data_IF_688544464096
#
_entry.id   IF_688544464096
#
_cell.length_a   1.000
_cell.length_b   1.000
_cell.length_c   1.000
_cell.angle_alpha   90.00
_cell.angle_beta   90.00
_cell.angle_gamma   90.00
#
_symmetry.space_group_name_H-M   'P 1'
#
loop_
_entity.id
_entity.type
_entity.pdbx_description
1 polymer ?
#
# COMPACT_ATOMS: atom_id res chain seq x y z
N UNK A 1 -2.60 -24.17 0.08
CA UNK A 1 -2.16 -23.64 -1.40
C UNK A 1 -2.21 -22.42 -1.71
N UNK A 2 -1.30 -21.64 -2.23
CA UNK A 2 -1.64 -20.22 -2.61
C UNK A 2 -2.66 -20.17 -4.02
N UNK A 3 -3.75 -19.86 -4.28
CA UNK A 3 -5.07 -19.45 -4.99
C UNK A 3 -4.55 -19.66 -6.25
N UNK A 4 -3.33 -18.28 -6.31
CA UNK A 4 -2.74 -17.95 -7.60
C UNK A 4 -1.38 -18.61 -7.63
N UNK A 5 -1.16 -19.11 -8.88
CA UNK A 5 0.28 -19.88 -9.05
C UNK A 5 1.51 -18.68 -9.20
N UNK A 6 0.95 -17.27 -9.64
CA UNK A 6 1.78 -16.14 -9.93
C UNK A 6 1.84 -15.40 -8.37
N UNK A 7 1.59 -15.61 -7.24
CA UNK A 7 1.39 -14.93 -6.16
C UNK A 7 3.27 -14.59 -5.92
N UNK A 8 3.32 -13.52 -6.05
CA UNK A 8 5.16 -13.22 -5.42
C UNK A 8 5.39 -13.69 -3.82
N UNK A 9 6.61 -14.27 -4.08
CA UNK A 9 7.22 -14.55 -2.54
C UNK A 9 7.68 -13.20 -1.72
N UNK A 10 7.78 -13.19 -0.88
CA UNK A 10 8.61 -11.97 -0.13
C UNK A 10 9.94 -11.63 -0.46
N UNK A 11 10.59 -12.46 -1.52
CA UNK A 11 11.95 -12.16 -1.61
C UNK A 11 11.33 -11.07 -2.83
N UNK A 12 10.56 -11.57 -3.90
CA UNK A 12 10.75 -11.21 -5.19
C UNK A 12 9.75 -9.77 -4.79
N UNK A 13 8.87 -9.37 -3.45
CA UNK A 13 8.66 -8.26 -3.34
C UNK A 13 9.20 -7.38 -3.08
N UNK A 14 10.50 -7.54 -2.49
CA UNK A 14 11.63 -6.86 -1.87
C UNK A 14 12.58 -6.57 -2.63
N UNK A 15 12.63 -7.70 -3.82
CA UNK A 15 13.29 -7.05 -4.73
C UNK A 15 12.55 -6.21 -5.63
N UNK A 16 11.53 -5.94 -6.19
CA UNK A 16 10.76 -5.16 -6.52
C UNK A 16 10.43 -4.07 -6.17
N UNK A 17 10.20 -3.88 -4.71
CA UNK A 17 10.06 -2.32 -4.22
C UNK A 17 11.57 -2.74 -2.32
N UNK A 18 12.20 -2.28 -2.81
CA UNK A 18 13.78 -2.43 -2.23
C UNK A 18 13.52 -1.23 -0.93
N UNK A 19 12.83 -0.38 -1.37
CA UNK A 19 12.03 0.59 0.16
C UNK A 19 11.77 -0.25 1.42
N UNK A 20 11.67 -1.40 1.44
CA UNK A 20 10.70 -2.55 2.46
C UNK A 20 12.20 -2.94 2.71
N UNK A 21 13.35 -3.14 2.45
CA UNK A 21 14.46 -4.05 2.94
C UNK A 21 14.70 -4.16 4.44
N UNK A 22 14.46 -3.27 5.49
CA UNK A 22 14.49 -3.28 6.88
C UNK A 22 13.45 -4.53 7.44
N UNK A 23 13.91 -5.37 7.48
CA UNK A 23 13.09 -6.21 8.23
C UNK A 23 13.09 -6.35 9.50
N UNK A 24 13.31 -5.17 10.38
CA UNK A 24 13.02 -5.56 11.62
C UNK A 24 11.25 -4.51 11.44
N UNK A 25 11.48 -3.21 10.59
CA UNK A 25 10.57 -1.93 10.40
C UNK A 25 9.53 -2.76 9.43
N UNK A 26 9.73 -3.58 8.32
CA UNK A 26 8.49 -4.87 7.97
C UNK A 26 9.09 -5.94 7.81
N UNK A 27 8.83 -6.90 8.72
CA UNK A 27 8.91 -8.02 9.07
C UNK A 27 8.11 -9.14 8.16
N UNK A 28 9.26 -10.15 7.30
CA UNK A 28 8.39 -10.89 6.75
C UNK A 28 7.53 -11.83 6.75
N UNK A 29 7.21 -11.91 7.86
CA UNK A 29 5.57 -12.04 8.49
C UNK A 29 4.61 -11.03 8.26
N UNK A 30 4.62 -10.00 8.11
CA UNK A 30 3.74 -8.99 7.93
C UNK A 30 3.36 -8.82 6.34
N UNK A 31 4.52 -9.20 5.49
CA UNK A 31 4.54 -8.86 4.18
C UNK A 31 3.76 -10.42 3.72
N UNK A 32 4.01 -11.55 3.95
CA UNK A 32 3.20 -12.58 3.83
C UNK A 32 1.97 -13.15 4.10
N UNK A 33 1.66 -12.15 4.89
CA UNK A 33 0.87 -11.88 5.83
C UNK A 33 -0.45 -11.44 4.22
N UNK A 34 0.28 -9.85 4.02
CA UNK A 34 -0.98 -9.10 3.34
C UNK A 34 -1.06 -9.86 1.89
N UNK A 35 0.24 -10.42 1.21
CA UNK A 35 0.33 -11.57 0.29
C UNK A 35 -0.99 -12.48 0.08
N UNK A 36 -0.97 -13.07 0.92
CA UNK A 36 -1.72 -14.08 1.58
C UNK A 36 -3.19 -13.48 1.36
N UNK A 37 -3.67 -12.07 1.79
CA UNK A 37 -4.60 -11.68 1.26
C UNK A 37 -4.89 -10.57 0.13
N UNK A 38 -4.05 -10.54 -0.36
CA UNK A 38 -3.85 -10.32 -1.96
C UNK A 38 -4.12 -11.45 -2.75
N UNK A 39 -3.87 -12.82 -2.95
CA UNK A 39 -4.35 -14.13 -3.03
C UNK A 39 -5.83 -14.59 -2.84
N UNK A 40 -6.14 -14.00 -1.61
CA UNK A 40 -8.03 -13.86 -1.41
C UNK A 40 -8.61 -13.27 -2.57
N UNK A 41 -8.25 -12.07 -2.68
CA UNK A 41 -8.92 -10.68 -2.93
C UNK A 41 -8.56 -11.05 -4.84
N UNK A 42 -7.50 -10.99 -5.35
CA UNK A 42 -7.25 -10.74 -6.79
C UNK A 42 -7.01 -12.07 -6.85
N UNK A 43 -7.08 -11.85 -8.43
CA UNK A 43 -7.31 -13.45 -9.51
C UNK A 43 -6.14 -13.21 -10.67
N UNK A 44 -5.39 -14.04 -10.71
CA UNK A 44 -4.46 -14.06 -11.70
C UNK A 44 -4.89 -14.64 -13.28
N UNK A 45 -6.10 -15.05 -12.91
CA UNK A 45 -7.06 -14.82 -14.20
C UNK A 45 -7.24 -14.10 -15.06
N UNK A 46 -7.85 -12.95 -14.24
CA UNK A 46 -8.56 -11.93 -14.32
C UNK A 46 -7.79 -10.97 -14.79
N UNK A 47 -6.58 -10.46 -13.76
CA UNK A 47 -5.92 -9.56 -14.17
C UNK A 47 -4.46 -9.79 -15.00
N UNK A 48 -4.25 -10.67 -15.12
CA UNK A 48 -3.22 -11.37 -16.59
C UNK A 48 -1.79 -11.07 -15.54
N UNK A 49 -0.94 -10.31 -16.57
CA UNK A 49 0.21 -10.13 -16.08
C UNK A 49 0.55 -8.74 -15.22
N UNK A 50 -0.78 -8.08 -14.86
CA UNK A 50 -0.68 -7.30 -14.08
C UNK A 50 -0.81 -7.59 -12.32
N UNK A 51 -0.99 -8.80 -12.48
CA UNK A 51 -1.57 -10.06 -11.00
C UNK A 51 -0.51 -9.02 -10.31
N UNK A 52 1.00 -9.73 -10.35
CA UNK A 52 1.74 -9.89 -9.54
C UNK A 52 2.16 -8.34 -8.99
N UNK A 53 2.06 -7.43 -9.90
CA UNK A 53 2.40 -5.96 -9.63
C UNK A 53 1.41 -5.20 -8.93
N UNK A 54 0.03 -5.97 -8.89
CA UNK A 54 -1.11 -5.58 -8.17
C UNK A 54 -1.19 -6.06 -6.28
N UNK A 55 -0.65 -7.48 -7.05
CA UNK A 55 -0.74 -8.07 -5.23
C UNK A 55 0.72 -7.45 -4.63
N UNK A 56 1.58 -6.72 -5.07
CA UNK A 56 2.57 -6.12 -4.47
C UNK A 56 1.93 -4.49 -3.67
N UNK A 57 1.49 -3.92 -4.86
CA UNK A 57 1.34 -2.85 -4.44
C UNK A 57 0.06 -2.85 -3.47
N UNK A 58 -0.60 -3.92 -3.58
CA UNK A 58 -1.23 -4.07 -2.17
C UNK A 58 -0.98 -4.52 -0.67
N UNK A 59 0.17 -4.99 -1.23
CA UNK A 59 0.98 -5.66 -0.07
C UNK A 59 1.92 -4.55 0.70
N UNK A 60 2.51 -3.57 -0.17
CA UNK A 60 2.92 -2.27 0.27
C UNK A 60 2.09 -1.79 0.97
N UNK A 61 0.79 -1.33 0.59
CA UNK A 61 0.02 -0.51 1.15
C UNK A 61 -0.17 -0.51 2.75
N UNK A 62 -0.36 -1.88 2.75
CA UNK A 62 -0.86 -2.45 3.75
C UNK A 62 0.44 -2.52 5.06
N UNK A 63 1.86 -3.04 4.67
CA UNK A 63 2.72 -3.08 5.26
C UNK A 63 3.35 -2.04 5.46
N UNK A 64 3.12 -0.86 4.88
CA UNK A 64 3.50 0.66 5.12
C UNK A 64 2.59 1.27 5.92
N UNK A 65 1.56 1.33 6.02
CA UNK A 65 0.14 1.44 6.87
C UNK A 65 0.69 1.02 8.56
N UNK A 66 1.17 -0.42 8.40
CA UNK A 66 1.43 -1.05 10.19
C UNK A 66 2.77 -0.78 10.10
N UNK A 67 3.73 -0.82 8.89
CA UNK A 67 5.01 -0.11 9.67
C UNK A 67 4.76 1.99 10.64
N UNK A 68 4.22 2.50 9.56
CA UNK A 68 3.50 3.91 10.51
C UNK A 68 2.83 3.52 12.01
N UNK A 69 1.85 2.31 12.06
CA UNK A 69 1.46 2.18 13.15
C UNK A 69 2.43 1.53 14.96
N UNK A 70 3.05 0.85 14.19
CA UNK A 70 4.41 0.10 14.50
C UNK A 70 5.38 1.40 15.13
N UNK A 71 5.60 1.64 14.62
CA UNK A 71 6.52 3.05 14.77
C UNK A 71 5.53 4.49 15.59
N UNK A 72 4.34 4.66 15.55
CA UNK A 72 3.41 5.49 16.29
C UNK A 72 3.35 5.02 17.62
N UNK A 73 3.42 3.53 18.15
CA UNK A 73 2.94 2.84 19.18
C UNK A 73 4.56 2.69 20.30
N UNK A 74 5.60 2.46 19.22
CA UNK A 74 7.30 2.50 19.61
C UNK A 74 7.60 4.17 20.47
N UNK A 75 6.43 5.21 20.05
CA UNK A 75 7.01 6.70 20.47
C UNK A 75 6.03 6.97 21.62
N UNK A 76 4.53 6.52 21.10
CA UNK A 76 4.06 6.78 21.95
C UNK A 76 3.38 5.94 23.09
N UNK A 77 3.75 4.66 23.13
CA UNK A 77 3.72 3.33 24.48
C UNK A 77 2.52 2.93 24.39
N UNK A 78 1.87 3.15 23.65
CA UNK A 78 0.23 2.66 22.90
C UNK A 78 -0.03 2.19 21.52
N UNK A 79 -1.25 1.29 21.37
CA UNK A 79 -1.14 1.36 19.91
C UNK A 79 -1.98 2.73 19.22
N UNK A 80 -1.92 3.27 18.47
CA UNK A 80 -2.19 4.48 18.36
C UNK A 80 -2.75 4.24 16.71
N UNK A 81 -4.11 4.09 16.69
CA UNK A 81 -5.20 4.14 15.15
C UNK A 81 -4.98 5.79 14.71
N UNK A 82 -5.12 6.54 15.42
CA UNK A 82 -5.76 7.72 14.55
C UNK A 82 -4.52 8.74 13.76
N UNK A 83 -3.44 7.55 13.42
CA UNK A 83 -2.45 8.46 12.37
C UNK A 83 -3.29 8.32 11.05
N UNK A 84 -4.15 7.63 10.81
CA UNK A 84 -4.81 7.62 9.40
C UNK A 84 -5.87 8.93 9.15
N UNK A 85 -5.66 10.18 9.84
CA UNK A 85 -5.82 11.10 8.89
C UNK A 85 -4.42 11.54 8.53
N UNK A 86 -4.63 12.15 7.37
CA UNK A 86 -3.65 12.87 6.78
C UNK A 86 -3.20 14.03 7.92
N UNK A 87 -1.94 14.29 8.26
CA UNK A 87 -1.65 15.29 9.39
C UNK A 87 -1.43 16.40 8.61
N UNK A 88 -2.18 17.28 8.35
CA UNK A 88 -2.30 18.58 8.50
C UNK A 88 -1.30 19.58 8.69
N UNK A 89 -0.33 19.30 9.73
CA UNK A 89 0.53 20.23 10.87
C UNK A 89 0.83 19.34 11.47
N UNK A 90 2.24 19.12 11.62
CA UNK A 90 3.64 19.21 12.68
C UNK A 90 4.03 20.19 13.13
N UNK A 91 3.94 21.01 14.17
CA UNK A 91 4.99 22.19 14.67
C UNK A 91 5.68 21.57 15.77
N UNK A 92 6.86 21.72 15.29
CA UNK A 92 8.00 21.94 16.54
C UNK A 92 8.78 23.01 15.86
N UNK A 93 8.77 24.09 17.34
CA UNK A 93 9.16 25.27 17.10
C UNK A 93 9.78 25.85 15.55
N UNK A 94 9.03 27.15 15.45
CA UNK A 94 9.37 27.45 13.82
C UNK A 94 8.61 27.01 12.94
N UNK A 95 9.34 25.40 12.53
CA UNK A 95 9.56 25.03 11.09
C UNK A 95 8.02 23.87 11.17
N UNK A 96 7.36 24.11 10.38
CA UNK A 96 6.33 23.48 9.95
C UNK A 96 6.19 23.52 8.49
N UNK A 97 6.20 22.03 8.26
CA UNK A 97 6.05 21.54 6.70
C UNK A 97 5.11 20.57 6.20
N UNK A 98 4.27 21.83 5.46
CA UNK A 98 2.59 21.07 5.04
C UNK A 98 3.28 21.12 3.59
N UNK A 99 2.76 19.74 3.15
CA UNK A 99 2.68 19.15 1.68
C UNK A 99 1.14 19.12 1.49
N UNK A 100 0.99 20.27 0.06
CA UNK A 100 -0.33 19.91 -0.42
C UNK A 100 -0.01 18.51 -1.43
N UNK A 101 -1.27 18.05 -1.11
CA UNK A 101 -1.52 16.50 -1.94
C UNK A 101 -2.73 16.51 -2.71
N UNK A 102 -3.80 17.39 -2.73
CA UNK A 102 -5.49 17.61 -3.41
C UNK A 102 -4.95 17.20 -4.49
N UNK A 103 -3.73 17.78 -5.57
CA UNK A 103 -3.09 17.04 -6.95
C UNK A 103 -3.72 15.24 -7.06
N UNK A 104 -3.24 14.75 -6.13
CA UNK A 104 -2.31 13.07 -6.14
C UNK A 104 -3.39 12.50 -5.41
N UNK A 105 -4.88 12.84 -4.82
CA UNK A 105 -5.65 12.44 -4.01
C UNK A 105 -7.08 12.12 -4.85
N UNK A 106 -7.33 11.23 -4.98
CA UNK A 106 -8.50 10.54 -5.70
C UNK A 106 -9.75 10.70 -4.79
N UNK A 107 -10.82 11.40 -4.88
CA UNK A 107 -11.91 11.37 -3.65
C UNK A 107 -12.61 10.11 -3.20
N UNK A 108 -12.59 9.25 -4.22
CA UNK A 108 -13.46 8.01 -4.84
C UNK A 108 -12.28 7.00 -3.78
N UNK A 109 -11.02 6.67 -3.52
CA UNK A 109 -10.09 6.16 -3.48
C UNK A 109 -10.33 5.62 -2.25
N UNK A 110 -10.91 6.88 -1.23
CA UNK A 110 -10.95 6.66 0.69
C UNK A 110 -9.50 6.22 1.20
N UNK A 111 -9.98 4.78 1.91
CA UNK A 111 -8.94 4.28 1.97
C UNK A 111 -7.40 4.44 1.79
N UNK A 112 -7.64 3.83 0.37
CA UNK A 112 -6.38 3.86 -0.56
C UNK A 112 -5.37 4.83 -0.48
N UNK A 113 -6.30 6.23 -0.37
CA UNK A 113 -5.45 7.57 -0.40
C UNK A 113 -4.07 7.67 0.74
N UNK A 114 -4.29 6.87 1.38
CA UNK A 114 -3.21 6.67 2.92
C UNK A 114 -1.91 6.79 2.28
N UNK A 115 -1.47 5.84 1.34
CA UNK A 115 -0.44 5.71 0.77
C UNK A 115 -0.17 5.77 -0.32
N UNK A 116 1.12 6.29 -1.31
CA UNK A 116 1.15 5.71 -2.69
C UNK A 116 1.06 5.12 -3.37
N UNK A 117 1.33 3.76 -2.96
CA UNK A 117 1.46 2.35 -3.61
C UNK A 117 -0.55 2.23 -3.41
N UNK A 118 -1.19 2.70 -2.39
CA UNK A 118 -2.93 2.12 -2.31
C UNK A 118 -3.35 3.34 -3.64
N UNK A 119 -3.19 4.45 -3.54
CA UNK A 119 -3.61 5.32 -4.52
C UNK A 119 -3.06 4.49 -5.87
N UNK A 120 -2.19 4.20 -5.92
CA UNK A 120 -1.82 3.35 -7.62
C UNK A 120 -2.50 2.35 -7.70
N UNK A 121 -2.39 1.27 -6.44
CA UNK A 121 -3.44 0.18 -6.59
C UNK A 121 -4.67 0.23 -6.69
N UNK A 122 -4.98 1.68 -6.26
CA UNK A 122 -6.75 2.01 -6.62
C UNK A 122 -6.62 1.99 -7.76
N UNK A 123 -5.88 2.72 -8.61
CA UNK A 123 -6.12 3.72 -9.90
C UNK A 123 -6.10 2.44 -10.90
N UNK A 124 -5.39 1.17 -10.88
CA UNK A 124 -4.90 0.51 -11.88
C UNK A 124 -6.42 -0.76 -11.52
N UNK A 125 -6.73 -0.83 -10.70
CA UNK A 125 -7.64 -1.89 -9.98
C UNK A 125 -9.30 -1.15 -10.28
N UNK A 126 -9.16 0.10 -10.30
CA UNK A 126 -10.36 0.46 -10.86
C UNK A 126 -10.16 0.40 -12.60
N UNK A 127 -9.55 -0.03 -13.50
CA UNK A 127 -9.53 0.54 -14.79
C UNK A 127 -9.60 -1.01 -15.02
N UNK A 128 -9.98 -2.26 -14.14
CA UNK A 128 -10.18 -3.34 -14.56
C UNK A 128 -11.61 -3.75 -14.73
N UNK A 129 -12.59 -3.72 -15.51
CA UNK A 129 -13.79 -4.08 -16.43
C UNK A 129 -14.06 -2.76 -16.93
N UNK A 130 -13.74 -1.46 -16.80
CA UNK A 130 -13.72 -0.09 -17.69
C UNK A 130 -13.42 -0.18 -19.09
N UNK A 131 -12.97 -1.49 -19.57
CA UNK A 131 -12.93 -1.30 -20.86
C UNK A 131 -11.92 -0.41 -21.60
N UNK A 132 -10.99 -0.53 -22.98
CA UNK A 132 -10.45 0.39 -23.43
C UNK A 132 -11.01 1.84 -23.47
N UNK A 133 -10.42 2.13 -22.80
CA UNK A 133 -10.73 3.89 -23.41
C UNK A 133 -10.25 4.75 -24.32
N UNK A 134 -11.27 4.91 -24.94
CA UNK A 134 -10.87 5.46 -26.39
C UNK A 134 -10.67 6.90 -26.35
N UNK A 135 -9.30 7.12 -26.78
CA UNK A 135 -8.29 8.26 -26.70
C UNK A 135 -8.78 9.17 -27.98
N UNK A 136 -9.46 10.36 -27.98
CA UNK A 136 -9.94 11.29 -28.77
C UNK A 136 -8.69 11.71 -29.20
#
# INVERSE_FOLDING_TARGET
MTKNSLLPTVDQFRTDFPEFSDKTHYPDTAINFYLGQADNLLDQTVHGDQFVYLAELFTAHYVELRGKAVMGASISGRVNTAAGGIATSKSVDKVGASYDVSGIINPDAGFWNNTAYGREFFWWWSMFGAGGRQLL
#
